data_IF_351728313767
#
_entry.id   IF_351728313767
#
_cell.length_a   1.000
_cell.length_b   1.000
_cell.length_c   1.000
_cell.angle_alpha   90.00
_cell.angle_beta   90.00
_cell.angle_gamma   90.00
#
_symmetry.space_group_name_H-M   'P 1'
#
loop_
_entity.id
_entity.type
_entity.pdbx_description
1 polymer ?
#
# COMPACT_ATOMS: atom_id res chain seq x y z
N UNK A 1 27.35 -46.99 38.18
CA UNK A 1 27.93 -46.58 36.83
C UNK A 1 27.07 -46.22 35.62
N UNK A 2 25.86 -46.95 34.94
CA UNK A 2 24.67 -46.13 34.69
C UNK A 2 23.90 -44.90 34.72
N UNK A 3 23.69 -45.05 35.75
CA UNK A 3 23.29 -43.51 36.17
C UNK A 3 23.60 -41.84 36.20
N UNK A 4 25.26 -42.25 36.40
CA UNK A 4 25.91 -41.19 35.65
C UNK A 4 26.70 -40.75 34.50
N UNK A 5 26.54 -41.97 33.59
CA UNK A 5 26.38 -41.98 32.16
C UNK A 5 25.12 -40.81 31.67
N UNK A 6 24.15 -41.59 31.78
CA UNK A 6 22.66 -40.62 31.60
C UNK A 6 22.52 -38.89 32.09
N UNK A 7 22.77 -38.85 32.90
CA UNK A 7 23.13 -37.22 33.13
C UNK A 7 24.33 -36.66 32.86
N UNK A 8 25.80 -37.40 32.16
CA UNK A 8 26.59 -36.51 31.69
C UNK A 8 25.61 -36.16 29.60
N UNK A 9 25.05 -37.48 29.42
CA UNK A 9 24.34 -37.55 28.16
C UNK A 9 23.79 -36.28 27.38
N UNK A 10 22.65 -35.96 29.27
CA UNK A 10 21.36 -34.89 29.14
C UNK A 10 22.22 -33.90 29.03
N UNK A 11 23.44 -33.76 30.02
CA UNK A 11 24.26 -32.21 29.69
C UNK A 11 24.40 -32.22 28.63
N UNK A 12 25.07 -32.74 27.64
CA UNK A 12 25.70 -32.40 26.55
C UNK A 12 24.97 -31.97 25.19
N UNK A 13 23.21 -32.15 25.60
CA UNK A 13 22.33 -31.61 25.47
C UNK A 13 22.03 -30.05 24.54
N UNK A 14 22.08 -29.60 26.05
CA UNK A 14 22.40 -28.26 26.18
C UNK A 14 23.28 -27.29 25.84
N UNK A 15 24.26 -27.92 24.84
CA UNK A 15 25.00 -26.71 24.65
C UNK A 15 25.30 -26.54 22.89
N UNK A 16 24.11 -26.58 22.71
CA UNK A 16 23.85 -26.76 21.01
C UNK A 16 22.89 -25.73 20.82
N UNK A 17 22.64 -24.00 21.16
CA UNK A 17 22.59 -23.28 20.47
C UNK A 17 22.90 -21.86 20.61
N UNK A 18 24.16 -21.92 19.85
CA UNK A 18 24.46 -20.25 20.09
C UNK A 18 24.08 -19.70 18.68
N UNK A 19 23.45 -19.17 18.75
CA UNK A 19 22.85 -17.95 17.40
C UNK A 19 24.25 -17.58 17.17
N UNK A 20 24.95 -17.42 16.16
CA UNK A 20 25.49 -16.63 15.24
C UNK A 20 24.53 -15.79 15.04
N UNK A 21 24.48 -14.62 15.21
CA UNK A 21 24.04 -13.60 14.67
C UNK A 21 24.93 -12.86 13.60
N UNK A 22 24.93 -13.39 12.50
CA UNK A 22 25.93 -12.92 11.54
C UNK A 22 25.60 -11.44 11.34
N UNK A 23 26.58 -10.60 11.74
CA UNK A 23 26.27 -9.26 11.26
C UNK A 23 26.58 -9.29 10.27
N UNK A 24 25.67 -9.14 9.52
CA UNK A 24 25.51 -8.45 7.93
C UNK A 24 26.20 -7.03 7.92
N UNK A 25 27.39 -7.04 8.11
CA UNK A 25 27.97 -5.98 7.59
C UNK A 25 28.17 -5.96 6.32
N UNK A 26 27.29 -5.05 5.45
CA UNK A 26 26.82 -4.86 3.96
C UNK A 26 27.99 -3.88 3.72
N UNK A 27 29.29 -4.04 3.36
CA UNK A 27 30.51 -3.27 2.97
C UNK A 27 30.34 -2.53 1.76
N UNK A 28 29.20 -2.89 1.10
CA UNK A 28 28.42 -2.04 -0.35
C UNK A 28 28.28 -1.18 -0.30
N UNK A 29 29.00 -0.05 -0.52
CA UNK A 29 28.61 1.76 -0.55
C UNK A 29 28.34 1.79 -1.77
N UNK A 30 26.63 2.26 -1.65
CA UNK A 30 25.95 2.73 -2.90
C UNK A 30 26.10 4.09 -3.39
N UNK A 31 26.83 4.11 -4.67
CA UNK A 31 26.70 5.49 -5.22
C UNK A 31 25.40 5.63 -5.82
N UNK A 32 25.24 7.01 -5.89
CA UNK A 32 24.19 7.57 -6.22
C UNK A 32 24.08 8.13 -7.70
N UNK A 33 23.79 7.00 -8.83
CA UNK A 33 23.95 6.87 -10.27
C UNK A 33 22.65 7.91 -10.95
N UNK A 34 21.81 7.83 -10.55
CA UNK A 34 20.39 8.72 -10.91
C UNK A 34 19.97 9.20 -9.45
N UNK A 35 19.66 10.41 -9.68
CA UNK A 35 19.31 10.86 -9.00
C UNK A 35 17.56 11.88 -9.52
N UNK A 36 16.35 10.96 -9.57
CA UNK A 36 14.90 11.78 -9.91
C UNK A 36 14.84 12.94 -9.08
N UNK A 37 14.01 13.62 -9.50
CA UNK A 37 13.18 14.79 -9.25
C UNK A 37 11.72 13.85 -8.36
N UNK A 38 11.45 14.14 -7.15
CA UNK A 38 9.90 14.08 -6.80
C UNK A 38 8.87 15.10 -6.19
N UNK A 39 7.86 14.52 -5.97
CA UNK A 39 6.84 15.64 -5.58
C UNK A 39 7.15 15.40 -4.03
N UNK A 40 6.60 16.26 -2.68
CA UNK A 40 6.94 16.52 -1.87
C UNK A 40 6.14 14.89 -1.12
N UNK A 41 6.47 14.59 -0.30
CA UNK A 41 5.81 13.25 0.77
C UNK A 41 4.49 13.99 1.16
N UNK A 42 3.22 13.19 0.78
CA UNK A 42 2.20 13.72 1.01
C UNK A 42 1.56 12.68 2.48
N UNK A 43 1.21 13.04 3.39
CA UNK A 43 0.82 12.33 4.55
C UNK A 43 -0.75 11.76 4.40
N UNK A 44 -0.44 10.17 4.55
CA UNK A 44 -1.82 9.36 4.31
C UNK A 44 -2.21 9.42 5.38
N UNK A 45 -2.12 9.47 6.62
CA UNK A 45 -2.78 9.47 8.32
C UNK A 45 -3.23 7.56 8.16
N UNK A 46 -4.24 7.94 8.79
CA UNK A 46 -4.85 6.37 8.84
C UNK A 46 -5.34 5.64 7.70
N UNK A 47 -5.16 5.92 6.89
CA UNK A 47 -6.08 5.72 5.43
C UNK A 47 -5.49 4.81 4.58
N UNK A 48 -6.71 3.80 4.10
CA UNK A 48 -5.77 2.24 3.34
C UNK A 48 -5.81 2.90 1.93
N UNK A 49 -5.20 4.62 1.90
CA UNK A 49 -5.12 4.70 0.28
C UNK A 49 -3.82 4.59 0.09
N UNK A 50 -2.62 3.63 0.92
CA UNK A 50 -1.31 4.15 0.04
C UNK A 50 -1.04 3.32 -1.64
N UNK A 51 -2.22 3.28 -2.06
CA UNK A 51 -2.14 2.24 -3.54
C UNK A 51 -2.77 3.45 -4.10
N UNK A 52 -2.96 4.27 -4.17
CA UNK A 52 -3.39 5.50 -4.82
C UNK A 52 -2.41 6.63 -3.90
N UNK A 53 -2.25 7.02 -3.07
CA UNK A 53 -0.84 7.95 -3.03
C UNK A 53 0.44 7.22 -3.82
N UNK A 54 0.63 6.00 -3.75
CA UNK A 54 1.52 5.69 -4.47
C UNK A 54 2.00 5.87 -6.39
N UNK A 55 0.88 5.40 -7.07
CA UNK A 55 0.47 5.46 -8.17
C UNK A 55 -0.05 7.03 -8.61
N UNK A 56 -0.28 8.22 -7.90
CA UNK A 56 -0.69 9.16 -7.56
C UNK A 56 0.98 10.14 -8.14
N UNK A 57 1.48 9.94 -6.94
CA UNK A 57 2.81 10.39 -6.69
C UNK A 57 3.87 10.03 -8.12
N UNK A 58 3.76 8.49 -8.75
CA UNK A 58 4.42 8.40 -9.84
C UNK A 58 3.92 9.03 -11.32
N UNK A 59 2.70 9.55 -11.14
CA UNK A 59 2.46 10.26 -12.15
C UNK A 59 2.84 11.92 -12.11
N UNK A 60 2.33 12.37 -10.75
CA UNK A 60 3.52 13.76 -10.59
C UNK A 60 4.69 13.86 -11.10
N UNK A 61 5.84 12.80 -10.82
CA UNK A 61 6.97 12.98 -10.71
C UNK A 61 7.52 12.73 -11.78
N UNK A 62 6.46 12.23 -12.73
CA UNK A 62 6.83 11.79 -14.52
C UNK A 62 6.59 13.31 -15.33
N UNK A 63 5.12 13.54 -14.95
CA UNK A 63 5.65 15.20 -15.33
C UNK A 63 6.28 16.17 -14.35
N UNK A 64 6.91 16.35 -13.59
CA UNK A 64 8.12 17.13 -12.98
C UNK A 64 9.15 16.92 -13.45
N UNK A 65 9.47 15.55 -14.18
CA UNK A 65 10.63 15.40 -14.89
C UNK A 65 10.53 15.94 -16.52
N UNK A 66 9.22 15.92 -16.93
CA UNK A 66 8.94 17.35 -18.05
C UNK A 66 8.97 18.02 -18.39
N UNK A 67 9.25 18.70 -16.84
CA UNK A 67 9.12 20.15 -16.59
C UNK A 67 7.81 20.96 -16.09
N UNK A 68 6.97 20.27 -15.77
CA UNK A 68 5.84 20.68 -15.56
C UNK A 68 5.39 19.93 -13.77
N UNK A 69 4.34 20.60 -13.14
CA UNK A 69 4.29 20.50 -11.63
C UNK A 69 2.57 20.09 -12.14
N UNK A 70 2.35 19.35 -11.77
CA UNK A 70 0.82 18.76 -11.32
C UNK A 70 0.82 18.45 -9.66
N UNK A 71 -0.44 18.63 -8.92
CA UNK A 71 -0.50 18.22 -7.30
C UNK A 71 -2.03 17.54 -7.80
N UNK A 72 -2.06 16.42 -7.37
CA UNK A 72 -2.88 15.12 -7.44
C UNK A 72 -4.10 15.05 -6.26
N UNK A 73 -5.30 15.22 -6.50
CA UNK A 73 -6.27 14.91 -5.06
C UNK A 73 -6.67 13.11 -5.46
N UNK A 74 -6.05 13.07 -4.18
CA UNK A 74 -5.64 11.74 -3.38
C UNK A 74 -7.42 11.33 -3.25
N UNK A 75 -8.23 12.51 -2.35
CA UNK A 75 -9.44 12.04 -1.85
C UNK A 75 -10.35 12.19 -3.08
N UNK A 76 -10.43 12.83 -4.35
CA UNK A 76 -11.14 12.62 -5.61
C UNK A 76 -11.22 11.03 -6.14
N UNK A 77 -9.82 10.39 -5.78
CA UNK A 77 -9.22 9.17 -6.18
C UNK A 77 -10.41 8.47 -4.95
N UNK A 78 -10.35 8.49 -3.85
CA UNK A 78 -11.06 7.77 -2.85
C UNK A 78 -12.58 8.01 -3.11
N UNK A 79 -13.07 9.06 -3.66
CA UNK A 79 -14.53 9.29 -3.41
C UNK A 79 -15.18 8.29 -4.74
N UNK A 80 -14.27 8.45 -6.16
CA UNK A 80 -14.70 7.82 -7.22
C UNK A 80 -14.84 6.30 -7.01
N UNK A 81 -13.38 5.70 -5.92
CA UNK A 81 -13.50 4.14 -6.04
C UNK A 81 -14.68 3.81 -5.15
N UNK A 82 -15.35 4.62 -4.19
CA UNK A 82 -15.98 4.38 -3.24
C UNK A 82 -17.79 4.43 -3.73
N UNK A 83 -17.58 5.21 -5.07
CA UNK A 83 -19.24 5.79 -5.69
C UNK A 83 -18.96 4.04 -6.19
N UNK A 84 -17.64 3.71 -7.36
CA UNK A 84 -17.75 2.60 -8.12
C UNK A 84 -18.55 1.05 -7.44
N UNK A 85 -17.73 0.91 -6.34
CA UNK A 85 -17.99 0.03 -5.32
C UNK A 85 -19.92 0.55 -4.70
N UNK A 86 -20.19 1.62 -4.52
CA UNK A 86 -21.68 1.58 -3.96
C UNK A 86 -22.52 1.19 -5.71
N UNK A 87 -21.97 1.71 -6.27
CA UNK A 87 -22.39 1.15 -7.83
C UNK A 87 -23.02 -0.15 -8.02
N UNK A 88 -21.51 -0.72 -8.05
CA UNK A 88 -21.77 -2.52 -8.34
C UNK A 88 -22.16 -2.89 -6.64
N UNK A 89 -22.08 -2.84 -5.69
CA UNK A 89 -23.27 -3.17 -4.91
C UNK A 89 -24.58 -3.11 -4.72
N UNK A 90 -24.63 -1.66 -5.65
CA UNK A 90 -26.95 -1.59 -6.09
C UNK A 90 -26.82 -2.37 -7.16
N UNK A 91 -25.89 -2.41 -8.44
CA UNK A 91 -26.36 -3.66 -9.21
C UNK A 91 -26.86 -5.00 -8.81
N UNK A 92 -25.64 -5.87 -7.72
CA UNK A 92 -25.31 -6.92 -7.17
C UNK A 92 -26.56 -6.96 -6.68
N UNK A 93 -27.27 -6.37 -6.18
CA UNK A 93 -28.59 -6.39 -4.93
C UNK A 93 -29.56 -7.13 -6.15
N UNK A 94 -29.65 -5.96 -7.11
CA UNK A 94 -30.82 -6.84 -8.02
C UNK A 94 -30.47 -8.51 -8.43
N UNK A 95 -29.74 -8.68 -8.81
CA UNK A 95 -29.23 -10.40 -8.91
C UNK A 95 -29.62 -10.93 -7.70
N UNK A 96 -29.50 -10.52 -6.19
CA UNK A 96 -29.10 -11.45 -5.07
C UNK A 96 -30.52 -12.28 -4.67
N UNK A 97 -31.35 -11.28 -5.27
CA UNK A 97 -32.69 -11.45 -4.78
C UNK A 97 -33.04 -13.03 -5.66
N UNK A 98 -32.26 -13.74 -6.33
CA UNK A 98 -31.85 -14.74 -7.36
C UNK A 98 -31.32 -16.18 -6.89
N UNK A 99 -29.94 -15.56 -6.45
CA UNK A 99 -29.34 -16.47 -5.93
C UNK A 99 -28.17 -16.44 -5.07
N UNK A 100 -28.67 -15.79 -3.99
CA UNK A 100 -27.58 -15.37 -2.54
C UNK A 100 -26.43 -14.90 -3.28
N UNK A 101 -25.90 -13.90 -2.33
CA UNK A 101 -24.57 -13.86 -2.57
C UNK A 101 -23.66 -12.93 -1.24
N UNK A 102 -22.46 -13.03 -1.17
CA UNK A 102 -21.84 -12.78 -0.18
C UNK A 102 -21.73 -10.96 -0.47
N UNK A 103 -22.20 -10.95 0.69
CA UNK A 103 -22.00 -8.43 0.82
C UNK A 103 -20.68 -8.35 0.98
N UNK A 104 -19.66 -8.21 -0.01
CA UNK A 104 -18.58 -7.30 0.20
C UNK A 104 -18.73 -5.89 0.87
N UNK A 105 -17.85 -5.43 1.97
CA UNK A 105 -17.97 -4.31 2.03
C UNK A 105 -17.43 -3.55 1.42
N UNK A 106 -18.03 -2.14 1.51
CA UNK A 106 -17.33 -0.92 0.89
C UNK A 106 -15.87 -0.37 1.52
N UNK A 107 -14.74 -0.32 1.03
CA UNK A 107 -13.63 -0.04 1.89
C UNK A 107 -12.44 0.54 0.78
N UNK A 108 -12.08 1.33 1.52
CA UNK A 108 -10.47 2.28 0.74
C UNK A 108 -9.46 1.40 0.26
N UNK A 109 -9.57 0.03 0.45
CA UNK A 109 -8.18 -0.93 0.11
C UNK A 109 -7.80 -0.91 -1.48
N UNK A 110 -7.74 -1.13 -1.97
CA UNK A 110 -7.01 -0.82 -3.52
C UNK A 110 -5.73 -1.44 -3.63
N UNK A 111 -5.79 -1.67 -5.42
CA UNK A 111 -4.48 -2.15 -6.30
C UNK A 111 -4.61 -0.94 -7.14
N UNK A 112 -3.24 -1.18 -7.78
CA UNK A 112 -2.98 -0.08 -8.97
C UNK A 112 -3.77 -0.13 -10.36
N UNK A 113 -4.22 -1.21 -10.48
CA UNK A 113 -4.58 -1.92 -11.56
C UNK A 113 -6.47 -0.84 -11.59
N UNK A 114 -6.65 -0.71 -10.26
CA UNK A 114 -8.37 0.12 -9.81
C UNK A 114 -8.06 1.34 -10.26
N UNK A 115 -6.52 1.80 -10.69
CA UNK A 115 -6.39 3.49 -10.56
C UNK A 115 -6.35 3.95 -11.84
N UNK A 116 -6.09 2.80 -12.73
CA UNK A 116 -6.04 2.63 -13.94
C UNK A 116 -7.55 3.13 -14.73
N UNK A 117 -8.44 1.94 -13.99
CA UNK A 117 -9.58 1.75 -14.41
C UNK A 117 -10.37 3.22 -14.22
N UNK A 118 -10.20 3.66 -12.98
CA UNK A 118 -10.80 4.89 -12.24
C UNK A 118 -10.33 6.41 -13.34
N UNK A 119 -9.16 6.60 -13.79
CA UNK A 119 -8.45 7.43 -14.47
C UNK A 119 -9.27 7.11 -16.06
N UNK A 120 -9.03 6.14 -16.96
CA UNK A 120 -10.08 5.92 -17.53
C UNK A 120 -11.81 6.56 -17.68
N UNK A 121 -12.43 6.35 -16.38
CA UNK A 121 -13.81 6.16 -16.73
C UNK A 121 -13.94 8.04 -16.00
N UNK A 122 -13.24 8.44 -14.95
CA UNK A 122 -13.47 9.45 -14.32
C UNK A 122 -12.42 11.08 -14.43
N UNK A 123 -11.41 10.10 -14.72
CA UNK A 123 -10.00 11.19 -15.08
C UNK A 123 -8.96 11.50 -13.36
N UNK A 124 -8.42 12.41 -13.55
CA UNK A 124 -8.09 13.03 -12.43
C UNK A 124 -8.08 14.43 -12.14
N UNK A 125 -8.85 14.90 -10.51
CA UNK A 125 -8.60 16.03 -10.65
C UNK A 125 -7.52 16.77 -9.75
N UNK A 126 -7.37 18.00 -9.85
CA UNK A 126 -6.28 18.73 -8.97
C UNK A 126 -6.04 19.18 -7.90
N UNK A 127 -5.70 18.83 -6.48
CA UNK A 127 -5.55 18.80 -5.16
C UNK A 127 -6.17 20.34 -4.49
N UNK A 128 -6.08 21.69 -5.64
CA UNK A 128 -7.12 22.33 -4.88
C UNK A 128 -8.27 22.71 -5.54
N UNK A 129 -8.58 21.97 -6.50
CA UNK A 129 -10.02 21.56 -7.26
C UNK A 129 -10.87 21.10 -6.73
N UNK A 130 -10.09 20.11 -5.49
CA UNK A 130 -10.97 18.45 -4.95
C UNK A 130 -9.70 18.29 -3.74
N UNK A 131 -10.05 18.53 -2.72
CA UNK A 131 -9.78 18.25 -1.55
C UNK A 131 -10.46 17.75 -0.01
N UNK A 132 -10.38 17.27 1.02
CA UNK A 132 -11.70 17.15 2.19
C UNK A 132 -11.05 18.34 2.87
N UNK A 133 -12.36 18.74 2.70
CA UNK A 133 -12.81 20.29 4.15
C UNK A 133 -12.06 19.68 5.08
N UNK A 134 -11.66 19.93 5.61
CA UNK A 134 -11.29 19.71 7.60
C UNK A 134 -12.30 20.44 7.93
N UNK A 135 -13.42 19.40 8.73
CA UNK A 135 -13.98 20.27 9.70
C UNK A 135 -13.73 20.77 11.05
N UNK A 136 -12.71 22.02 11.04
CA UNK A 136 -13.04 22.28 12.15
C UNK A 136 -14.03 22.51 13.17
#
# INVERSE_FOLDING_TARGET
MKRNLIIVAALLLFIGCTKQEKEYVSKEKFTDEVRLKTTPVKNQGKSSLCWAYAMLATIETEHLMKGDSINLSTDYVARMYLLEQAKRKLMSQKRKTLLGGNDTPITTRGMSGMLIDLIQTYGLQHYDAYHQRKNT
#
